data_IF_883113602438
#
_entry.id   IF_883113602438
#
_cell.length_a   1.000
_cell.length_b   1.000
_cell.length_c   1.000
_cell.angle_alpha   90.00
_cell.angle_beta   90.00
_cell.angle_gamma   90.00
#
_symmetry.space_group_name_H-M   'P 1'
#
loop_
_entity.id
_entity.type
_entity.pdbx_description
1 polymer ?
#
# COMPACT_ATOMS: atom_id res chain seq x y z
N UNK A 1 1.48 -25.78 -7.26
CA UNK A 1 2.82 -25.38 -6.95
C UNK A 1 2.97 -25.75 -5.82
N UNK A 2 3.27 -26.56 -5.04
CA UNK A 2 3.93 -26.75 -3.62
C UNK A 2 4.70 -25.73 -3.15
N UNK A 3 3.96 -24.69 -1.87
CA UNK A 3 4.54 -23.69 -1.21
C UNK A 3 6.45 -23.99 -1.09
N UNK A 4 6.96 -25.56 -1.00
CA UNK A 4 8.20 -25.61 -0.76
C UNK A 4 9.18 -25.46 -2.49
N UNK A 5 7.87 -25.21 -3.78
CA UNK A 5 8.66 -25.21 -4.99
C UNK A 5 9.99 -23.92 -5.02
N UNK A 6 11.46 -24.35 -5.56
CA UNK A 6 12.81 -23.35 -5.20
C UNK A 6 12.64 -22.48 -6.24
N UNK A 7 11.53 -22.43 -7.60
CA UNK A 7 11.28 -21.29 -7.70
C UNK A 7 10.84 -20.11 -7.82
N UNK A 8 9.68 -20.35 -6.59
CA UNK A 8 9.52 -19.29 -5.87
C UNK A 8 10.30 -18.39 -5.38
N UNK A 9 10.87 -19.04 -4.87
CA UNK A 9 12.24 -18.03 -3.86
C UNK A 9 13.62 -17.20 -4.58
N UNK A 10 13.03 -17.21 -6.09
CA UNK A 10 13.96 -16.79 -6.71
C UNK A 10 13.50 -15.04 -6.47
N UNK A 11 14.00 -14.20 -5.89
CA UNK A 11 14.40 -12.61 -5.73
C UNK A 11 14.04 -11.94 -7.11
N UNK A 12 13.21 -12.10 -7.75
CA UNK A 12 12.83 -11.37 -9.17
C UNK A 12 11.96 -10.01 -8.78
N UNK A 13 12.24 -8.94 -9.89
CA UNK A 13 12.48 -7.95 -10.31
C UNK A 13 10.78 -6.86 -9.86
N UNK A 14 10.27 -7.97 -9.74
CA UNK A 14 8.62 -7.45 -9.15
C UNK A 14 8.57 -7.76 -7.65
N UNK A 15 9.26 -8.27 -7.39
CA UNK A 15 9.37 -8.59 -5.87
C UNK A 15 9.93 -7.95 -5.11
N UNK A 16 11.60 -7.62 -5.58
CA UNK A 16 12.15 -6.31 -5.32
C UNK A 16 11.29 -4.74 -5.39
N UNK A 17 10.60 -4.59 -6.20
CA UNK A 17 9.89 -3.56 -6.23
C UNK A 17 8.71 -3.70 -4.94
N UNK A 18 8.45 -4.71 -5.01
CA UNK A 18 6.67 -4.51 -3.73
C UNK A 18 7.56 -4.50 -2.55
N UNK A 19 9.44 -4.70 -2.13
CA UNK A 19 10.40 -4.62 -0.88
C UNK A 19 10.68 -3.40 -0.83
N UNK A 20 11.18 -2.88 -1.98
CA UNK A 20 11.33 -1.24 -1.64
C UNK A 20 10.34 -0.62 -1.01
N UNK A 21 8.91 -0.71 -2.27
CA UNK A 21 7.82 0.00 -1.66
C UNK A 21 7.13 -0.36 0.13
N UNK A 22 7.75 -1.59 0.29
CA UNK A 22 6.94 -2.26 2.05
C UNK A 22 8.27 -1.27 2.81
N UNK A 23 9.38 -1.69 2.68
CA UNK A 23 10.57 -0.97 3.23
C UNK A 23 10.70 0.33 3.48
N UNK A 24 10.87 1.23 2.27
CA UNK A 24 10.06 3.16 2.35
C UNK A 24 9.23 3.30 2.98
N UNK A 25 8.10 2.55 3.22
CA UNK A 25 6.89 2.64 3.91
C UNK A 25 6.92 2.79 5.35
N UNK A 26 7.66 1.75 5.40
CA UNK A 26 7.87 1.47 6.95
C UNK A 26 8.84 2.27 7.60
N UNK A 27 9.73 2.75 6.89
CA UNK A 27 10.79 3.96 7.44
C UNK A 27 10.34 5.36 7.64
N UNK A 28 9.12 5.43 7.01
CA UNK A 28 8.00 6.62 7.22
C UNK A 28 7.11 6.24 8.76
N UNK A 29 6.56 5.62 8.52
CA UNK A 29 4.92 5.01 9.19
C UNK A 29 5.76 4.76 10.49
N UNK A 30 7.10 4.09 10.63
CA UNK A 30 7.98 3.79 11.95
C UNK A 30 7.95 5.21 12.80
N UNK A 31 8.51 5.75 12.32
CA UNK A 31 8.54 6.83 12.91
C UNK A 31 7.40 7.68 13.60
N UNK A 32 6.66 8.07 12.60
CA UNK A 32 5.47 8.70 12.49
C UNK A 32 4.66 8.54 14.14
N UNK A 33 4.31 7.29 14.09
CA UNK A 33 3.67 6.12 14.93
C UNK A 33 4.43 5.76 16.24
N UNK A 34 5.53 5.40 16.12
CA UNK A 34 6.44 5.07 17.24
C UNK A 34 6.90 6.14 18.16
N UNK A 35 6.69 7.45 17.50
CA UNK A 35 7.13 8.73 18.44
C UNK A 35 5.82 9.10 19.27
N UNK A 36 4.62 8.64 18.63
CA UNK A 36 3.32 8.99 19.92
C UNK A 36 3.04 7.61 20.70
N UNK A 37 3.09 6.13 20.07
CA UNK A 37 2.69 5.39 20.88
C UNK A 37 3.66 4.33 21.26
N UNK A 38 3.73 3.80 22.54
CA UNK A 38 4.82 2.53 23.04
C UNK A 38 4.90 1.91 22.40
N UNK A 39 4.36 1.59 21.78
CA UNK A 39 3.97 0.16 21.30
C UNK A 39 3.16 0.40 19.88
N UNK A 40 3.71 -0.12 18.77
CA UNK A 40 3.74 -0.72 17.31
C UNK A 40 3.42 -2.32 16.82
N UNK A 41 2.61 -2.28 15.59
CA UNK A 41 3.09 -3.61 15.30
C UNK A 41 2.66 -3.91 13.73
N UNK A 42 3.69 -4.80 13.52
CA UNK A 42 4.18 -5.45 12.09
C UNK A 42 3.16 -6.75 11.85
N UNK A 43 2.23 -6.67 11.17
CA UNK A 43 1.77 -8.32 10.88
C UNK A 43 1.65 -8.64 9.29
N UNK A 44 2.73 -9.51 9.47
CA UNK A 44 3.36 -10.54 8.05
C UNK A 44 2.46 -11.41 7.20
N UNK A 45 0.89 -11.43 7.02
CA UNK A 45 0.35 -12.62 7.01
C UNK A 45 0.78 -13.68 6.11
N UNK A 46 1.82 -13.58 5.42
CA UNK A 46 2.46 -14.64 4.21
C UNK A 46 3.94 -14.31 4.14
N UNK A 47 4.24 -14.60 5.15
CA UNK A 47 6.03 -14.01 5.55
C UNK A 47 7.10 -15.35 5.11
N UNK A 48 6.61 -16.42 4.04
CA UNK A 48 7.51 -17.45 3.85
C UNK A 48 8.72 -17.85 4.28
N UNK A 49 9.90 -17.77 4.19
CA UNK A 49 10.99 -18.93 4.44
C UNK A 49 11.52 -17.67 5.34
N UNK A 50 11.22 -16.07 5.01
CA UNK A 50 12.06 -14.87 5.74
C UNK A 50 13.22 -14.78 4.60
N UNK A 51 13.69 -15.22 4.00
CA UNK A 51 14.74 -14.69 2.80
C UNK A 51 14.61 -15.78 1.36
N UNK A 52 15.30 -14.99 0.54
CA UNK A 52 15.10 -15.42 -1.11
C UNK A 52 16.39 -16.03 -1.38
N UNK A 53 16.61 -16.42 -2.43
CA UNK A 53 18.12 -17.33 -2.68
C UNK A 53 18.77 -16.15 -2.76
N UNK A 54 20.51 -16.40 -2.86
CA UNK A 54 21.58 -15.90 -2.61
C UNK A 54 21.27 -14.36 -1.12
N UNK A 55 20.58 -14.93 -0.49
CA UNK A 55 20.48 -13.88 0.81
C UNK A 55 19.81 -12.51 0.85
N UNK A 56 18.65 -12.42 0.06
CA UNK A 56 18.20 -11.39 -0.31
C UNK A 56 16.96 -11.58 0.98
N UNK A 57 16.85 -9.90 1.65
CA UNK A 57 15.87 -10.22 3.03
C UNK A 57 14.62 -10.10 1.96
N UNK A 58 13.35 -11.12 2.77
CA UNK A 58 12.10 -11.15 2.78
C UNK A 58 11.61 -10.27 3.37
N UNK A 59 10.41 -10.14 3.49
CA UNK A 59 9.81 -8.90 4.23
C UNK A 59 9.73 -9.03 5.67
N UNK A 60 9.66 -10.11 6.72
CA UNK A 60 10.47 -10.43 7.78
C UNK A 60 11.41 -9.14 8.64
N UNK A 61 12.52 -10.03 7.44
CA UNK A 61 13.92 -9.49 7.68
C UNK A 61 14.13 -8.05 7.45
N UNK A 62 13.64 -7.20 6.16
CA UNK A 62 13.33 -6.05 5.90
C UNK A 62 12.57 -5.38 7.48
N UNK A 63 11.27 -5.97 7.61
CA UNK A 63 10.46 -4.78 9.10
C UNK A 63 11.32 -5.02 9.98
N UNK A 64 12.27 -6.35 10.46
CA UNK A 64 13.05 -6.48 11.98
C UNK A 64 13.98 -5.34 11.45
N UNK A 65 14.91 -4.91 9.98
CA UNK A 65 16.05 -4.16 10.02
C UNK A 65 15.54 -3.16 10.58
N UNK A 66 14.33 -2.25 9.38
CA UNK A 66 13.92 -1.60 9.85
C UNK A 66 13.31 -0.36 11.33
N UNK A 67 13.06 -2.24 11.83
CA UNK A 67 12.73 -1.20 13.37
C UNK A 67 14.01 -1.51 14.00
N UNK A 68 14.89 -1.94 13.66
CA UNK A 68 16.50 -2.19 14.83
C UNK A 68 16.89 -0.50 14.04
N UNK A 69 17.03 0.16 12.53
CA UNK A 69 17.69 1.18 12.35
C UNK A 69 16.73 2.65 12.89
N UNK A 70 15.61 2.68 13.34
CA UNK A 70 14.53 3.34 13.72
C UNK A 70 14.23 3.18 15.47
N UNK A 71 15.26 2.54 15.97
CA UNK A 71 15.21 2.71 17.32
C UNK A 71 14.85 3.25 18.28
N UNK A 72 15.19 4.67 18.09
CA UNK A 72 14.88 5.76 18.67
C UNK A 72 13.88 6.27 18.57
N UNK A 73 12.91 5.92 17.83
CA UNK A 73 11.77 6.37 17.61
C UNK A 73 10.78 5.65 18.02
N UNK A 74 11.02 3.76 18.55
CA UNK A 74 10.22 3.14 18.88
C UNK A 74 10.50 2.65 20.77
N UNK A 75 9.24 1.74 21.50
CA UNK A 75 9.84 1.09 22.71
C UNK A 75 10.13 0.09 22.06
N UNK A 76 8.76 -0.18 21.44
CA UNK A 76 8.27 -1.94 21.38
C UNK A 76 7.92 -1.99 20.10
N UNK A 77 8.16 -2.52 19.14
CA UNK A 77 7.85 -2.86 17.82
C UNK A 77 7.36 -4.86 17.90
N UNK A 78 6.34 -5.07 17.69
CA UNK A 78 5.53 -6.68 17.74
C UNK A 78 5.57 -7.06 16.53
N UNK A 79 6.47 -7.88 15.63
CA UNK A 79 6.58 -8.57 14.33
C UNK A 79 5.82 -9.86 14.20
N UNK A 80 4.92 -9.65 14.08
CA UNK A 80 3.98 -11.27 14.02
C UNK A 80 3.78 -11.86 12.46
N UNK A 81 4.63 -12.80 12.20
CA UNK A 81 5.07 -13.44 11.00
C UNK A 81 4.22 -14.83 11.22
N UNK A 82 3.81 -14.95 9.66
CA UNK A 82 2.38 -16.16 9.77
C UNK A 82 3.18 -17.19 8.60
N UNK A 83 3.41 -18.15 9.01
CA UNK A 83 3.23 -19.13 7.50
C UNK A 83 3.19 -20.63 7.52
N UNK A 84 2.28 -20.96 6.54
CA UNK A 84 1.76 -22.37 6.70
C UNK A 84 2.04 -23.06 5.98
N UNK A 85 2.90 -22.95 5.34
CA UNK A 85 3.91 -24.21 5.00
C UNK A 85 5.07 -24.26 5.97
N UNK A 86 5.23 -25.99 6.88
CA UNK A 86 5.85 -26.36 7.86
C UNK A 86 7.48 -26.40 7.30
N UNK A 87 8.17 -26.60 6.21
CA UNK A 87 9.46 -26.36 5.71
C UNK A 87 9.84 -24.88 5.50
N UNK A 88 9.00 -23.98 5.11
CA UNK A 88 8.90 -22.41 4.82
C UNK A 88 9.29 -21.88 6.41
N UNK A 89 8.28 -22.63 7.33
CA UNK A 89 8.24 -21.68 8.82
C UNK A 89 9.78 -22.62 9.48
N UNK A 90 10.14 -23.48 9.59
CA UNK A 90 11.27 -24.00 10.13
C UNK A 90 12.73 -22.98 9.45
N UNK A 91 12.50 -22.78 8.32
CA UNK A 91 13.65 -21.54 8.08
C UNK A 91 13.05 -20.32 8.39
N UNK A 92 11.57 -19.87 8.03
CA UNK A 92 11.45 -18.39 8.92
C UNK A 92 12.47 -18.26 10.22
N UNK A 93 11.84 -19.56 11.42
CA UNK A 93 12.09 -18.95 12.71
C UNK A 93 13.64 -18.99 12.60
N UNK A 94 14.73 -20.17 11.91
CA UNK A 94 15.88 -19.87 11.98
C UNK A 94 16.32 -18.54 11.19
N UNK A 95 15.76 -17.95 10.25
CA UNK A 95 15.89 -16.57 9.77
C UNK A 95 15.54 -15.37 10.92
N UNK A 96 14.73 -14.91 11.53
CA UNK A 96 14.20 -14.28 12.77
C UNK A 96 14.85 -14.53 13.52
N UNK A 97 15.25 -15.62 14.11
CA UNK A 97 16.47 -16.11 15.73
C UNK A 97 17.82 -15.02 15.13
N UNK A 98 17.89 -14.90 13.76
CA UNK A 98 19.31 -14.42 13.73
C UNK A 98 19.38 -12.66 13.37
N UNK A 99 18.21 -12.66 13.26
CA UNK A 99 18.11 -10.95 13.41
C UNK A 99 17.79 -10.52 14.53
N UNK A 100 17.04 -11.46 15.05
CA UNK A 100 16.20 -10.64 16.52
C UNK A 100 17.59 -10.16 17.59
N UNK A 101 18.71 -10.46 17.49
CA UNK A 101 19.80 -10.41 18.45
C UNK A 101 20.08 -8.91 17.83
N UNK A 102 20.07 -8.19 17.06
CA UNK A 102 20.38 -7.25 16.54
C UNK A 102 19.07 -6.05 16.97
N UNK A 103 18.05 -6.44 17.00
CA UNK A 103 16.33 -5.76 16.66
C UNK A 103 16.46 -5.90 18.48
N UNK A 104 16.54 -5.41 19.90
CA UNK A 104 16.04 -5.98 21.35
C UNK A 104 15.11 -4.81 21.50
N UNK A 105 14.32 -4.10 20.50
CA UNK A 105 12.92 -3.13 20.59
C UNK A 105 11.99 -4.26 19.76
N UNK A 106 12.47 -4.60 18.79
CA UNK A 106 11.63 -5.75 18.20
C UNK A 106 11.26 -7.17 19.14
N UNK A 107 10.02 -7.19 19.18
CA UNK A 107 9.52 -8.37 19.87
C UNK A 107 8.78 -9.45 18.76
N UNK A 108 9.69 -10.69 18.42
CA UNK A 108 9.30 -11.69 17.42
C UNK A 108 8.60 -12.88 17.80
N UNK A 109 7.29 -12.85 16.51
CA UNK A 109 6.22 -14.06 17.18
C UNK A 109 5.94 -14.65 15.89
N UNK A 110 6.67 -16.03 15.54
CA UNK A 110 6.65 -16.92 14.56
C UNK A 110 5.26 -17.85 14.59
N UNK A 111 4.41 -17.86 13.98
CA UNK A 111 3.19 -18.54 13.99
C UNK A 111 2.74 -19.66 12.77
N UNK A 112 2.71 -20.54 13.21
CA UNK A 112 2.99 -21.68 12.23
C UNK A 112 0.80 -22.16 11.99
N UNK A 113 0.77 -21.57 10.57
CA UNK A 113 -0.36 -21.56 10.23
C UNK A 113 -1.52 -20.74 9.26
N UNK A 114 -2.35 -20.39 8.99
CA UNK A 114 -3.07 -19.78 7.98
C UNK A 114 -3.48 -18.54 8.16
N UNK A 115 -3.11 -17.64 7.39
CA UNK A 115 -3.41 -16.26 7.79
C UNK A 115 -4.73 -15.70 8.39
N UNK A 116 -5.57 -16.37 7.83
CA UNK A 116 -7.38 -15.99 7.92
C UNK A 116 -7.74 -16.51 9.67
N UNK A 117 -7.28 -17.68 9.70
CA UNK A 117 -7.54 -18.82 11.05
C UNK A 117 -6.81 -18.04 11.89
N UNK A 118 -5.52 -17.71 12.42
CA UNK A 118 -4.64 -16.70 13.17
C UNK A 118 -5.15 -15.77 13.63
N UNK A 119 -5.59 -14.46 12.67
CA UNK A 119 -5.59 -13.32 12.60
C UNK A 119 -6.96 -13.09 13.18
N UNK A 120 -7.78 -14.09 12.85
CA UNK A 120 -9.51 -14.15 13.49
C UNK A 120 -9.15 -14.18 15.03
N UNK A 121 -8.30 -15.75 15.40
CA UNK A 121 -8.00 -15.54 16.88
C UNK A 121 -7.29 -13.90 17.86
N UNK A 122 -6.08 -13.85 16.83
CA UNK A 122 -5.76 -12.25 17.39
C UNK A 122 -6.87 -11.53 17.59
N UNK A 123 -7.92 -11.54 16.41
CA UNK A 123 -8.21 -10.20 16.64
C UNK A 123 -10.03 -10.50 17.56
N UNK A 124 -9.77 -11.30 18.56
CA UNK A 124 -10.85 -12.41 19.34
C UNK A 124 -9.91 -12.07 20.35
N UNK A 125 -8.92 -12.07 20.85
CA UNK A 125 -8.44 -11.75 21.84
C UNK A 125 -8.36 -10.61 22.28
N UNK A 126 -7.59 -9.49 21.21
CA UNK A 126 -6.80 -8.72 21.58
C UNK A 126 -8.02 -7.25 20.84
N UNK A 127 -8.60 -7.48 19.48
CA UNK A 127 -9.86 -6.18 19.28
C UNK A 127 -9.41 -5.82 19.19
N UNK A 128 -9.98 -4.43 19.85
CA UNK A 128 -9.91 -2.70 19.83
C UNK A 128 -8.81 -2.23 20.73
N UNK A 129 -8.16 -2.90 21.41
CA UNK A 129 -7.21 -3.00 22.23
C UNK A 129 -5.61 -3.20 20.95
N UNK A 130 -5.64 -3.63 20.09
CA UNK A 130 -4.75 -3.62 19.28
C UNK A 130 -3.91 -2.34 19.12
N UNK A 131 -2.51 -2.30 19.71
CA UNK A 131 -1.86 -0.80 18.92
C UNK A 131 -1.83 -0.86 17.25
N UNK A 132 -1.59 0.55 17.07
CA UNK A 132 -1.06 1.15 15.87
C UNK A 132 -0.59 -0.14 14.90
N UNK A 133 -1.07 -0.88 13.80
CA UNK A 133 -0.80 -2.01 13.05
C UNK A 133 -0.65 -1.70 11.81
N UNK A 134 0.13 -2.20 11.12
CA UNK A 134 0.60 -2.42 9.66
C UNK A 134 0.06 -4.33 9.33
N UNK A 135 -0.61 -3.96 8.46
CA UNK A 135 -0.92 -5.55 7.54
C UNK A 135 -0.12 -5.80 6.70
N UNK A 136 0.73 -6.32 6.57
CA UNK A 136 0.92 -7.17 5.17
C UNK A 136 0.44 -8.06 4.22
N UNK A 137 -0.14 -8.47 3.63
CA UNK A 137 -0.56 -9.23 2.98
C UNK A 137 -0.51 -9.83 1.97
N UNK A 138 0.38 -10.31 1.25
CA UNK A 138 0.83 -11.13 0.04
C UNK A 138 1.06 -12.84 -0.09
N UNK A 139 -0.45 -13.10 -0.56
CA UNK A 139 -1.00 -13.98 -0.77
C UNK A 139 -0.08 -14.87 -1.97
N UNK A 140 0.20 -16.38 -1.99
CA UNK A 140 0.83 -16.69 -3.34
C UNK A 140 -1.17 -17.14 -4.20
N UNK A 141 -1.15 -15.85 -4.55
CA UNK A 141 -2.53 -16.02 -5.33
C UNK A 141 -3.71 -15.65 -4.84
N UNK A 142 -4.97 -16.13 -4.87
CA UNK A 142 -6.00 -15.20 -4.39
C UNK A 142 -6.58 -16.16 -3.15
N UNK A 143 -6.32 -17.24 -2.61
CA UNK A 143 -6.61 -17.81 -1.94
C UNK A 143 -6.46 -16.99 -0.07
N UNK A 144 -7.40 -17.81 0.36
CA UNK A 144 -6.97 -17.47 2.04
C UNK A 144 -6.91 -15.84 2.63
N UNK A 145 -7.38 -15.24 1.84
CA UNK A 145 -7.55 -13.60 2.43
C UNK A 145 -9.47 -13.27 2.16
N UNK A 146 -10.21 -13.99 2.82
CA UNK A 146 -11.26 -13.22 2.84
C UNK A 146 -11.97 -11.82 2.94
N UNK A 147 -12.18 -11.36 2.32
CA UNK A 147 -13.05 -9.50 2.22
C UNK A 147 -13.69 -9.17 3.66
N UNK A 148 -14.37 -10.12 4.42
CA UNK A 148 -14.48 -10.35 5.83
C UNK A 148 -13.75 -10.02 7.03
N UNK A 149 -12.20 -10.97 6.76
CA UNK A 149 -11.93 -10.57 7.75
C UNK A 149 -10.47 -9.43 7.53
N UNK A 150 -10.33 -8.92 6.53
CA UNK A 150 -9.75 -7.56 5.92
C UNK A 150 -10.77 -6.12 6.28
N UNK A 151 -11.72 -6.59 6.30
CA UNK A 151 -13.27 -5.58 7.07
C UNK A 151 -12.46 -5.31 8.59
N UNK A 152 -12.60 -6.98 9.03
CA UNK A 152 -12.51 -6.77 10.51
C UNK A 152 -11.07 -6.29 10.66
N UNK A 153 -9.89 -6.55 9.93
CA UNK A 153 -8.85 -6.01 10.54
C UNK A 153 -8.94 -4.51 10.40
N UNK A 154 -9.88 -3.99 9.33
CA UNK A 154 -10.05 -2.66 8.94
C UNK A 154 -10.85 -1.51 9.69
N UNK A 155 -11.43 -2.07 10.32
CA UNK A 155 -12.26 -1.85 11.85
C UNK A 155 -11.74 -1.08 12.99
N UNK A 156 -10.37 -1.86 13.02
CA UNK A 156 -9.63 -1.55 14.29
C UNK A 156 -8.85 -0.57 14.55
N UNK A 157 -8.96 0.43 14.99
CA UNK A 157 -8.52 1.90 15.15
C UNK A 157 -7.18 2.02 14.76
N UNK A 158 -6.49 2.64 14.03
CA UNK A 158 -5.07 2.83 13.88
C UNK A 158 -4.54 1.78 13.48
N UNK A 159 -5.19 0.89 12.25
CA UNK A 159 -4.97 -0.32 11.21
C UNK A 159 -4.86 0.01 10.09
N UNK A 160 -3.73 0.09 9.53
CA UNK A 160 -3.27 -0.09 7.77
C UNK A 160 -3.19 -1.69 6.46
N UNK A 161 -3.73 -1.30 5.66
CA UNK A 161 -3.60 -2.74 4.94
C UNK A 161 -2.89 -2.59 4.16
N UNK A 162 -1.55 -3.05 3.54
CA UNK A 162 -0.93 -3.06 2.37
C UNK A 162 -1.67 -4.82 1.36
N UNK A 163 -1.82 -5.08 0.59
CA UNK A 163 -2.41 -5.97 0.15
C UNK A 163 -1.80 -6.13 -1.31
N UNK A 164 -1.44 -7.19 -1.63
CA UNK A 164 -0.60 -7.76 -3.28
C UNK A 164 -2.25 -8.33 -3.67
N UNK A 165 -3.09 -7.73 -4.55
CA UNK A 165 -4.36 -8.26 -5.17
C UNK A 165 -3.66 -9.11 -6.53
N UNK A 166 -3.67 -9.95 -6.47
CA UNK A 166 -3.59 -11.35 -6.94
C UNK A 166 -3.73 -11.52 -8.55
N UNK A 167 -3.86 -10.29 -9.71
CA UNK A 167 -4.77 -9.96 -10.80
C UNK A 167 -4.91 -10.96 -11.69
N UNK A 168 -3.52 -11.36 -12.12
CA UNK A 168 -2.89 -12.32 -12.98
C UNK A 168 -3.72 -14.12 -12.49
N UNK A 169 -3.74 -14.49 -11.54
CA UNK A 169 -3.95 -15.28 -10.93
C UNK A 169 -5.49 -15.38 -10.89
N UNK A 170 -6.57 -14.33 -10.52
CA UNK A 170 -7.43 -13.78 -10.43
C UNK A 170 -8.29 -14.23 -11.94
N UNK A 171 -7.74 -13.84 -13.06
CA UNK A 171 -7.71 -13.17 -14.27
C UNK A 171 -7.60 -14.85 -14.98
N UNK A 172 -6.78 -15.34 -14.25
CA UNK A 172 -6.30 -16.71 -15.38
C UNK A 172 -7.60 -17.78 -14.79
N UNK A 173 -8.18 -17.77 -13.50
CA UNK A 173 -8.92 -18.85 -12.97
C UNK A 173 -10.69 -18.48 -12.84
N UNK A 174 -10.50 -16.93 -13.40
CA UNK A 174 -11.87 -16.66 -13.21
C UNK A 174 -13.06 -17.45 -14.13
N UNK A 175 -12.70 -18.07 -14.83
CA UNK A 175 -14.07 -19.15 -15.63
C UNK A 175 -13.76 -20.13 -15.41
N UNK A 176 -13.17 -20.42 -14.53
CA UNK A 176 -12.99 -21.96 -14.04
C UNK A 176 -14.04 -22.46 -13.12
N UNK A 177 -14.12 -23.54 -13.22
CA UNK A 177 -15.60 -23.95 -12.40
C UNK A 177 -15.00 -24.77 -11.35
N UNK A 178 -15.53 -24.56 -9.35
CA UNK A 178 -14.96 -24.87 -8.50
C UNK A 178 -14.44 -23.63 -7.88
N UNK A 179 -14.54 -22.21 -8.60
CA UNK A 179 -13.76 -21.03 -8.40
C UNK A 179 -14.52 -20.41 -7.53
N UNK A 180 -15.99 -20.24 -7.77
CA UNK A 180 -16.65 -18.87 -7.07
C UNK A 180 -17.00 -18.95 -5.54
N UNK A 181 -17.30 -19.37 -4.78
CA UNK A 181 -17.30 -19.76 -3.81
C UNK A 181 -16.01 -18.74 -3.16
N UNK A 182 -14.82 -19.18 -3.67
CA UNK A 182 -13.45 -18.53 -3.30
C UNK A 182 -13.74 -16.64 -3.62
N UNK A 183 -14.00 -16.79 -4.83
CA UNK A 183 -14.09 -15.16 -5.42
C UNK A 183 -15.38 -14.55 -4.60
N UNK A 184 -16.27 -15.10 -4.11
CA UNK A 184 -17.23 -14.63 -3.28
C UNK A 184 -17.10 -14.17 -1.85
N UNK A 185 -15.72 -14.95 -1.49
CA UNK A 185 -14.77 -14.58 -0.15
C UNK A 185 -14.00 -13.49 -0.57
N UNK A 186 -12.97 -14.25 -1.93
CA UNK A 186 -12.29 -12.55 -1.48
C UNK A 186 -12.67 -11.32 -2.05
N UNK A 187 -14.31 -11.25 -2.95
CA UNK A 187 -14.71 -10.05 -3.21
C UNK A 187 -15.81 -9.37 -2.20
N UNK A 188 -15.90 -10.04 -1.38
CA UNK A 188 -17.09 -9.91 0.10
C UNK A 188 -18.46 -9.93 -0.75
N UNK A 189 -18.48 -10.23 -1.96
CA UNK A 189 -19.62 -10.23 -2.60
C UNK A 189 -19.84 -11.02 -3.91
N UNK A 190 -20.75 -11.29 -4.24
CA UNK A 190 -21.53 -12.15 -5.84
C UNK A 190 -20.89 -10.91 -7.20
N UNK A 191 -20.86 -9.48 -7.38
CA UNK A 191 -21.22 -9.07 -8.26
C UNK A 191 -19.93 -9.46 -9.19
N UNK A 192 -18.75 -9.92 -8.50
CA UNK A 192 -18.11 -10.25 -9.57
C UNK A 192 -18.38 -10.91 -11.13
N UNK A 193 -19.26 -11.93 -10.52
CA UNK A 193 -20.21 -12.48 -11.77
C UNK A 193 -20.45 -11.38 -12.74
N UNK A 194 -20.95 -10.84 -12.73
CA UNK A 194 -22.14 -9.98 -13.47
C UNK A 194 -20.38 -8.62 -14.67
N UNK A 195 -19.46 -8.55 -14.06
CA UNK A 195 -18.10 -8.73 -14.29
C UNK A 195 -17.84 -9.62 -15.60
N UNK A 196 -18.45 -10.93 -15.92
CA UNK A 196 -17.65 -11.79 -16.55
C UNK A 196 -19.01 -11.89 -17.76
N UNK A 197 -20.04 -11.41 -17.57
CA UNK A 197 -21.09 -11.22 -18.46
C UNK A 197 -21.49 -10.03 -19.56
N UNK A 198 -20.36 -8.83 -19.51
CA UNK A 198 -20.18 -8.03 -20.23
C UNK A 198 -18.92 -8.76 -21.29
N UNK A 199 -19.07 -7.92 -22.26
CA UNK A 199 -18.41 -7.97 -22.95
C UNK A 199 -16.82 -7.50 -23.38
N UNK A 200 -16.51 -7.10 -22.26
CA UNK A 200 -15.21 -6.57 -22.10
C UNK A 200 -14.45 -7.25 -22.03
N UNK A 201 -12.76 -6.69 -22.64
CA UNK A 201 -11.90 -8.00 -22.69
C UNK A 201 -10.81 -7.26 -22.33
N UNK A 202 -9.78 -7.61 -21.70
CA UNK A 202 -8.27 -7.48 -21.54
C UNK A 202 -8.48 -6.34 -20.09
N UNK A 203 -7.69 -5.55 -20.55
CA UNK A 203 -7.95 -4.36 -19.95
C UNK A 203 -8.51 -3.59 -19.05
N UNK A 204 -9.72 -3.59 -19.91
CA UNK A 204 -11.51 -2.94 -18.77
C UNK A 204 -11.87 -4.08 -17.96
N UNK A 205 -11.71 -4.95 -18.27
CA UNK A 205 -12.53 -6.56 -16.93
C UNK A 205 -10.98 -6.30 -16.19
N UNK A 206 -9.69 -5.99 -16.36
CA UNK A 206 -9.18 -6.02 -14.87
C UNK A 206 -9.19 -4.65 -14.21
N UNK A 207 -9.35 -3.83 -14.90
CA UNK A 207 -9.63 -2.29 -13.91
C UNK A 207 -10.99 -2.90 -13.48
N UNK A 208 -12.10 -3.18 -13.82
CA UNK A 208 -13.11 -3.20 -13.17
C UNK A 208 -13.17 -4.31 -12.31
N UNK A 209 -12.36 -5.16 -11.96
CA UNK A 209 -12.33 -6.08 -10.71
C UNK A 209 -11.77 -5.74 -9.78
N UNK A 210 -10.11 -4.77 -10.36
CA UNK A 210 -9.91 -4.02 -9.53
C UNK A 210 -10.86 -2.74 -8.46
N UNK A 211 -11.21 -2.48 -9.43
CA UNK A 211 -12.03 -1.46 -8.80
C UNK A 211 -13.39 -1.97 -7.91
N UNK A 212 -13.88 -2.71 -8.06
CA UNK A 212 -14.61 -4.13 -7.59
C UNK A 212 -13.93 -4.01 -6.40
N UNK A 213 -12.38 -4.33 -6.32
CA UNK A 213 -12.18 -4.48 -4.78
C UNK A 213 -11.81 -3.11 -4.12
N UNK A 214 -11.39 -2.20 -4.38
CA UNK A 214 -11.21 -0.89 -4.36
C UNK A 214 -12.64 -0.66 -3.72
N UNK A 215 -13.79 -0.43 -4.15
CA UNK A 215 -15.19 0.21 -3.62
C UNK A 215 -15.33 -0.82 -2.44
N UNK A 216 -15.48 -2.04 -2.34
CA UNK A 216 -15.56 -3.15 -1.16
C UNK A 216 -14.74 -2.55 -0.25
N UNK A 217 -13.55 -1.94 -0.50
CA UNK A 217 -12.77 -1.49 0.96
C UNK A 217 -13.17 -0.02 0.83
N UNK A 218 -13.82 0.72 0.26
CA UNK A 218 -14.07 1.97 0.59
C UNK A 218 -15.76 1.98 1.61
N UNK A 219 -16.77 1.16 0.69
CA UNK A 219 -18.00 1.22 1.10
C UNK A 219 -18.47 -0.19 2.48
N UNK A 220 -17.77 -0.86 2.18
CA UNK A 220 -17.86 -2.07 2.82
C UNK A 220 -17.26 -1.67 4.45
N UNK A 221 -15.77 -1.73 4.04
CA UNK A 221 -15.18 -2.04 5.50
C UNK A 221 -15.09 -0.43 5.34
N UNK A 222 -14.88 0.33 4.94
CA UNK A 222 -15.36 1.77 5.63
C UNK A 222 -14.21 2.42 5.94
N UNK A 223 -13.01 2.17 4.93
CA UNK A 223 -11.79 2.45 4.46
C UNK A 223 -12.09 4.20 3.67
N UNK A 224 -11.41 5.04 4.51
CA UNK A 224 -11.27 6.68 3.66
C UNK A 224 -10.57 6.53 2.60
N UNK A 225 -9.29 5.90 2.72
CA UNK A 225 -8.37 6.19 1.37
C UNK A 225 -7.67 4.29 1.31
N UNK A 226 -8.34 4.79 -0.08
CA UNK A 226 -7.24 3.19 -0.86
C UNK A 226 -7.01 3.72 -2.15
N UNK A 227 -5.44 3.03 -2.33
CA UNK A 227 -4.45 3.54 -3.50
C UNK A 227 -3.43 2.48 -3.96
N UNK A 228 -4.26 1.91 -5.20
CA UNK A 228 -3.77 0.95 -6.03
C UNK A 228 -2.57 1.15 -6.74
N UNK A 229 -1.52 0.51 -6.81
CA UNK A 229 0.07 0.51 -7.57
C UNK A 229 -0.23 -0.41 -8.32
N UNK A 230 0.17 -0.41 -9.72
CA UNK A 230 0.05 -1.48 -10.79
C UNK A 230 1.78 -2.15 -11.22
N UNK A 231 1.36 -3.35 -10.56
CA UNK A 231 2.79 -4.13 -10.97
C UNK A 231 2.65 -4.85 -12.15
N UNK A 232 3.83 -4.88 -13.30
CA UNK A 232 3.69 -5.33 -14.43
C UNK A 232 5.15 -6.15 -14.51
N UNK A 233 4.68 -7.50 -15.23
CA UNK A 233 5.96 -8.52 -16.25
C UNK A 233 6.58 -7.48 -16.86
N UNK A 234 7.65 -7.44 -17.02
CA UNK A 234 9.01 -6.51 -17.59
C UNK A 234 8.58 -7.10 -19.02
N UNK A 235 8.82 -7.76 -19.39
CA UNK A 235 8.88 -8.12 -20.97
C UNK A 235 7.23 -8.52 -21.53
N UNK A 236 5.92 -8.06 -21.00
CA UNK A 236 4.94 -8.24 -21.80
C UNK A 236 3.86 -7.05 -21.05
N UNK A 237 4.10 -6.25 -20.18
CA UNK A 237 3.14 -5.25 -19.79
C UNK A 237 1.79 -5.57 -19.28
N UNK A 238 2.16 -6.74 -19.44
CA UNK A 238 0.79 -7.82 -18.53
C UNK A 238 0.93 -7.50 -16.90
N UNK A 239 -0.30 -7.11 -16.44
CA UNK A 239 -0.11 -6.86 -14.65
C UNK A 239 -0.09 -8.28 -14.16
N UNK A 240 0.76 -8.05 -13.42
CA UNK A 240 0.90 -9.48 -12.26
C UNK A 240 -0.08 -9.28 -11.12
N UNK A 241 0.09 -7.92 -10.64
CA UNK A 241 -1.02 -7.68 -9.23
C UNK A 241 -0.76 -6.67 -9.08
N UNK A 242 -2.05 -5.91 -8.52
CA UNK A 242 -1.93 -4.39 -7.24
C UNK A 242 -1.55 -4.46 -6.11
N UNK A 243 -1.05 -3.24 -6.05
CA UNK A 243 -0.29 -3.12 -4.50
C UNK A 243 -1.50 -2.43 -4.12
N UNK A 244 -2.35 -2.80 -3.22
CA UNK A 244 -3.27 -1.52 -2.67
C UNK A 244 -2.93 -1.70 -1.13
N UNK A 245 -2.84 0.01 -1.02
CA UNK A 245 -2.64 0.63 0.57
C UNK A 245 -4.23 0.87 0.75
N UNK A 246 -4.78 0.73 2.15
CA UNK A 246 -5.81 0.75 2.39
C UNK A 246 -5.78 1.63 3.98
N UNK A 247 -6.20 2.62 4.50
CA UNK A 247 -5.88 3.53 5.41
C UNK A 247 -6.83 4.33 5.38
N UNK A 248 -7.19 4.81 6.84
CA UNK A 248 -8.11 5.96 7.39
C UNK A 248 -7.34 6.95 8.02
N UNK A 249 -5.84 6.89 7.45
CA UNK A 249 -5.41 8.04 8.25
C UNK A 249 -4.54 8.72 6.65
N UNK A 250 -4.77 10.56 6.33
CA UNK A 250 -4.17 10.77 4.72
C UNK A 250 -2.52 10.80 5.15
N UNK A 251 -1.84 10.94 6.50
CA UNK A 251 -0.67 10.85 6.35
C UNK A 251 -0.10 9.36 5.70
N UNK A 252 -0.96 8.43 6.08
CA UNK A 252 -0.27 7.19 5.46
C UNK A 252 -0.78 7.16 3.92
N UNK A 253 -1.83 7.68 3.77
CA UNK A 253 -1.83 7.78 1.80
C UNK A 253 -0.91 8.56 1.48
N UNK A 254 -0.31 9.99 1.99
CA UNK A 254 0.81 11.07 1.47
C UNK A 254 1.87 10.13 1.03
N UNK A 255 2.29 9.49 2.93
CA UNK A 255 3.69 9.04 2.52
C UNK A 255 3.33 7.55 1.20
N UNK A 256 2.67 6.67 1.21
CA UNK A 256 2.43 5.62 0.46
C UNK A 256 1.94 5.84 -1.04
N UNK A 257 1.62 6.88 -1.34
CA UNK A 257 1.47 7.86 -2.81
C UNK A 257 2.37 8.52 -3.14
N UNK A 258 3.36 8.68 -2.42
CA UNK A 258 4.94 9.32 -2.54
C UNK A 258 6.09 8.77 -2.95
N UNK A 259 5.84 7.45 -1.94
CA UNK A 259 6.81 6.26 -2.51
C UNK A 259 6.42 5.46 -3.79
N UNK A 260 4.79 5.51 -3.98
CA UNK A 260 4.64 4.71 -5.52
C UNK A 260 5.10 5.94 -6.63
N UNK A 261 4.70 7.02 -6.58
CA UNK A 261 5.16 8.06 -7.39
C UNK A 261 6.34 8.05 -7.90
N UNK A 262 7.41 8.00 -7.08
CA UNK A 262 8.67 7.73 -7.44
C UNK A 262 9.42 6.46 -7.95
N UNK A 263 8.36 4.85 -7.26
CA UNK A 263 8.40 3.83 -7.44
C UNK A 263 8.39 3.54 -8.95
N UNK A 264 6.91 3.96 -9.53
CA UNK A 264 6.85 3.79 -10.77
C UNK A 264 7.11 4.91 -11.61
N UNK A 265 6.54 4.61 -13.25
CA UNK A 265 7.22 5.99 -14.36
C UNK A 265 6.33 7.72 -13.68
N UNK A 266 6.81 8.17 -13.44
CA UNK A 266 6.40 9.61 -12.56
C UNK A 266 4.31 9.76 -13.34
N UNK A 267 4.26 9.49 -12.09
CA UNK A 267 2.50 9.78 -12.22
C UNK A 267 1.51 8.83 -12.32
N UNK A 268 2.20 7.71 -13.46
CA UNK A 268 1.67 6.28 -13.75
C UNK A 268 0.70 5.50 -12.27
N UNK A 269 1.77 5.76 -11.64
CA UNK A 269 0.96 4.39 -10.51
C UNK A 269 1.73 2.82 -10.82
N UNK A 270 2.13 2.82 -12.10
CA UNK A 270 2.60 1.45 -12.53
C UNK A 270 4.50 1.23 -12.66
N UNK A 271 4.38 0.26 -12.11
CA UNK A 271 5.99 -0.66 -12.40
C UNK A 271 5.71 -1.13 -13.83
N UNK A 272 6.28 -1.00 -14.89
CA UNK A 272 6.50 -1.42 -16.02
C UNK A 272 7.67 -2.34 -16.43
N UNK A 273 8.72 -2.49 -15.91
CA UNK A 273 9.77 -2.91 -15.93
C UNK A 273 10.91 -2.21 -15.78
N UNK A 274 12.21 -2.20 -15.51
CA UNK A 274 13.32 -1.87 -15.53
C UNK A 274 14.02 -0.88 -16.65
N UNK A 275 13.85 -1.29 -17.90
CA UNK A 275 13.54 -0.72 -19.23
C UNK A 275 12.43 0.06 -20.10
N UNK A 276 11.35 0.06 -19.00
CA UNK A 276 10.65 0.06 -19.98
C UNK A 276 10.64 1.91 -20.75
N UNK A 277 10.44 2.07 -22.00
CA UNK A 277 10.83 3.00 -22.90
C UNK A 277 9.92 3.56 -22.79
N UNK A 278 8.56 3.26 -22.46
CA UNK A 278 6.94 4.13 -21.91
C UNK A 278 7.45 5.28 -20.93
N UNK A 279 8.07 4.74 -19.93
CA UNK A 279 7.76 5.32 -18.59
C UNK A 279 8.74 6.74 -18.53
N UNK A 280 10.55 6.68 -19.75
CA UNK A 280 11.41 7.05 -19.94
C UNK A 280 10.67 8.46 -20.73
N UNK A 281 9.47 7.87 -21.52
CA UNK A 281 8.89 9.58 -22.41
C UNK A 281 8.19 9.85 -22.16
N UNK A 282 7.48 8.91 -21.10
CA UNK A 282 6.21 9.92 -20.24
C UNK A 282 6.36 10.91 -18.87
N UNK A 283 8.05 10.83 -19.09
CA UNK A 283 8.36 12.12 -17.91
C UNK A 283 8.08 13.64 -18.63
N UNK A 284 8.85 13.02 -20.35
CA UNK A 284 8.49 14.70 -21.29
C UNK A 284 6.86 14.91 -20.77
N UNK A 285 6.51 13.95 -21.27
CA UNK A 285 4.47 14.34 -21.84
C UNK A 285 3.73 14.96 -20.49
N UNK A 286 3.80 14.62 -19.29
CA UNK A 286 3.63 14.82 -17.25
C UNK A 286 3.69 16.17 -17.07
N UNK A 287 5.32 16.70 -17.66
CA UNK A 287 5.86 17.87 -17.19
C UNK A 287 4.90 19.33 -17.78
N UNK A 288 4.12 18.99 -19.01
CA UNK A 288 3.22 19.85 -19.37
C UNK A 288 2.35 19.93 -18.92
N UNK A 289 1.10 19.17 -17.66
CA UNK A 289 0.45 19.10 -17.19
C UNK A 289 0.45 19.93 -15.96
N UNK A 290 0.99 20.74 -15.42
CA UNK A 290 0.54 21.59 -14.40
C UNK A 290 0.13 22.66 -14.50
N UNK A 291 -0.50 23.47 -16.00
CA UNK A 291 -1.13 23.95 -16.48
C UNK A 291 -2.70 23.59 -16.04
N UNK A 292 -2.96 22.16 -16.85
CA UNK A 292 -4.55 21.53 -16.46
C UNK A 292 -4.50 21.64 -14.72
N UNK A 293 -3.61 21.42 -13.68
CA UNK A 293 -3.91 20.86 -12.40
C UNK A 293 -4.11 22.17 -11.55
N UNK A 294 -3.38 23.37 -12.10
CA UNK A 294 -3.51 24.55 -11.63
C UNK A 294 -5.50 24.91 -11.93
N UNK A 295 -5.76 25.15 -12.98
CA UNK A 295 -6.95 25.01 -13.60
C UNK A 295 -7.69 24.40 -12.72
N UNK A 296 -7.48 22.86 -12.47
CA UNK A 296 -8.68 22.35 -11.48
C UNK A 296 -8.60 22.71 -10.16
N UNK A 297 -7.22 23.01 -9.24
CA UNK A 297 -7.62 23.45 -8.28
C UNK A 297 -8.23 24.81 -7.74
N UNK A 298 -7.99 25.83 -8.97
CA UNK A 298 -9.16 26.82 -9.12
C UNK A 298 -10.58 27.06 -8.90
N UNK A 299 -10.94 25.78 -9.82
CA UNK A 299 -12.39 25.86 -10.55
C UNK A 299 -12.81 24.77 -9.01
N UNK A 300 -12.02 23.69 -8.67
CA UNK A 300 -12.65 23.21 -7.30
C UNK A 300 -12.78 23.89 -6.02
N UNK A 301 -12.02 24.47 -6.09
CA UNK A 301 -11.75 25.44 -4.57
C UNK A 301 -12.32 27.04 -4.89
N UNK A 302 -12.50 27.11 -6.25
CA UNK A 302 -13.85 29.03 -6.18
C UNK A 302 -13.88 29.27 -5.00
N UNK A 303 -13.58 30.60 -4.78
CA UNK A 303 -14.25 31.55 -3.48
C UNK A 303 -14.15 30.84 -1.92
N UNK A 304 -13.52 29.61 -2.22
CA UNK A 304 -12.97 28.82 -0.61
C UNK A 304 -12.05 29.28 0.18
N UNK A 305 -11.69 29.59 0.92
CA UNK A 305 -10.15 29.54 1.97
C UNK A 305 -10.46 28.14 3.06
N UNK A 306 -9.19 27.28 2.37
CA UNK A 306 -8.79 26.03 3.21
C UNK A 306 -7.44 26.41 3.90
N UNK A 307 -7.05 25.27 4.23
CA UNK A 307 -5.89 24.90 4.85
C UNK A 307 -5.01 24.01 3.42
N UNK A 308 -3.85 23.87 3.87
CA UNK A 308 -2.91 23.39 2.61
C UNK A 308 -3.22 22.05 3.29
N UNK A 309 -3.07 21.33 3.95
CA UNK A 309 -3.78 19.86 4.21
C UNK A 309 -5.16 19.55 3.81
N UNK A 310 -6.26 20.27 4.01
CA UNK A 310 -7.55 20.24 3.54
C UNK A 310 -7.42 20.15 1.94
N UNK A 311 -6.34 20.88 1.22
CA UNK A 311 -7.24 20.76 -0.33
C UNK A 311 -5.80 19.85 -0.57
N UNK A 312 -4.69 19.27 0.47
CA UNK A 312 -4.31 17.71 -0.17
C UNK A 312 -5.32 16.80 -0.05
N UNK A 313 -5.88 16.29 0.93
CA UNK A 313 -6.65 15.59 1.67
C UNK A 313 -8.01 15.14 0.56
N UNK A 314 -8.26 16.48 0.11
CA UNK A 314 -9.60 16.59 -0.57
C UNK A 314 -9.35 16.43 -2.45
N UNK A 315 -8.36 16.11 -2.45
CA UNK A 315 -8.08 16.49 -3.98
C UNK A 315 -7.11 15.17 -4.07
N UNK A 316 -6.16 14.54 -3.46
CA UNK A 316 -5.00 13.71 -3.46
C UNK A 316 -4.92 12.79 -4.09
N UNK A 317 -6.41 12.05 -3.81
CA UNK A 317 -6.95 10.76 -4.12
C UNK A 317 -7.47 10.93 -5.86
N UNK A 318 -7.77 12.44 -6.35
CA UNK A 318 -8.41 12.41 -7.15
C UNK A 318 -7.29 13.14 -8.28
N UNK A 319 -6.02 13.15 -8.10
CA UNK A 319 -4.99 13.49 -8.92
C UNK A 319 -4.02 12.96 -8.52
N UNK A 320 -3.04 12.87 -10.17
CA UNK A 320 -1.59 11.77 -10.11
C UNK A 320 -0.55 12.07 -9.04
N UNK A 321 -1.23 13.79 -8.71
CA UNK A 321 -0.19 15.04 -8.39
C UNK A 321 0.30 14.68 -6.99
N UNK A 322 1.61 15.13 -6.44
CA UNK A 322 2.25 14.54 -5.06
C UNK A 322 2.32 15.67 -4.47
N UNK A 323 2.83 15.99 -3.37
CA UNK A 323 3.28 17.45 -2.35
C UNK A 323 3.94 18.50 -3.07
N UNK A 324 5.12 17.20 -3.96
CA UNK A 324 5.66 18.72 -4.18
C UNK A 324 5.21 19.70 -6.02
N UNK A 325 4.08 18.55 -6.23
CA UNK A 325 3.28 19.67 -7.17
C UNK A 325 2.07 20.67 -7.29
N UNK A 326 1.14 20.07 -5.67
CA UNK A 326 0.84 21.19 -5.24
C UNK A 326 1.10 22.61 -4.85
N UNK A 327 3.00 22.60 -3.99
CA UNK A 327 3.50 23.07 -3.53
C UNK A 327 4.06 24.09 -4.71
N UNK A 328 4.44 23.77 -5.56
CA UNK A 328 4.71 24.18 -7.03
C UNK A 328 3.41 24.85 -7.50
N UNK A 329 2.06 24.35 -8.00
CA UNK A 329 0.97 24.92 -7.97
C UNK A 329 0.66 26.15 -7.80
N UNK A 330 0.61 26.12 -6.31
CA UNK A 330 0.34 26.83 -5.75
C UNK A 330 0.87 28.29 -5.15
N UNK A 331 2.23 28.27 -5.42
CA UNK A 331 3.23 29.24 -5.92
C UNK A 331 3.12 29.96 -6.99
N UNK A 332 2.74 29.26 -7.85
CA UNK A 332 2.77 29.67 -9.19
C UNK A 332 1.25 30.45 -9.41
N UNK A 333 0.07 29.74 -8.78
CA UNK A 333 -1.43 30.64 -8.68
C UNK A 333 -1.24 32.02 -7.80
N UNK A 334 -0.47 31.52 -6.82
CA UNK A 334 -0.40 33.13 -5.74
C UNK A 334 0.38 34.43 -6.64
N UNK A 335 1.65 33.85 -7.89
CA UNK A 335 2.18 34.54 -8.32
C UNK A 335 1.05 35.45 -9.50
N UNK A 336 0.12 34.54 -9.81
CA UNK A 336 -0.64 34.70 -10.98
C UNK A 336 -1.73 35.77 -10.62
N UNK A 337 -2.02 35.80 -8.68
CA UNK A 337 -2.87 36.68 -7.97
C UNK A 337 -3.83 35.79 -8.28
N UNK A 338 -4.40 34.24 -8.56
CA UNK A 338 -5.47 34.03 -8.02
C UNK A 338 -5.93 33.36 -7.36
N UNK A 339 -4.76 33.54 -6.32
CA UNK A 339 -5.23 32.78 -5.02
C UNK A 339 -4.21 34.04 -3.68
N UNK A 340 -4.50 33.28 -2.47
CA UNK A 340 -3.72 34.47 -1.45
C UNK A 340 -3.58 33.28 -0.57
N UNK A 341 -2.04 33.26 -0.31
CA UNK A 341 -1.37 32.66 1.09
C UNK A 341 -1.53 33.29 2.43
N UNK A 342 -1.65 32.86 3.32
CA UNK A 342 -1.72 33.52 4.68
C UNK A 342 -1.19 32.56 5.24
N UNK A 343 -0.19 32.89 5.54
CA UNK A 343 1.56 32.20 5.99
C UNK A 343 1.32 32.19 7.58
N UNK A 344 1.35 31.24 8.63
CA UNK A 344 0.79 31.33 10.08
C UNK A 344 2.61 31.68 10.80
N UNK A 345 3.53 31.14 10.00
CA UNK A 345 4.96 31.51 10.10
C UNK A 345 5.74 32.03 9.29
N UNK A 346 6.15 33.65 9.42
CA UNK A 346 7.18 34.62 9.03
C UNK A 346 8.17 33.79 8.84
N UNK A 347 9.04 32.70 9.08
CA UNK A 347 9.87 32.30 9.02
C UNK A 347 9.86 31.57 7.21
N UNK A 348 10.77 31.70 6.56
CA UNK A 348 10.75 31.73 5.02
C UNK A 348 10.92 29.90 4.59
N UNK A 349 10.41 29.05 5.70
CA UNK A 349 10.14 27.77 5.02
C UNK A 349 8.60 27.26 4.29
N UNK A 350 8.65 26.70 3.70
CA UNK A 350 7.55 26.40 2.27
C UNK A 350 6.23 26.08 3.08
N UNK A 351 4.99 25.63 1.92
CA UNK A 351 3.62 26.16 2.87
C UNK A 351 3.83 24.89 4.04
N UNK A 352 3.30 25.38 4.38
CA UNK A 352 2.28 24.40 5.94
C UNK A 352 1.12 23.21 5.20
N UNK A 353 0.97 22.63 6.12
CA UNK A 353 -0.22 22.35 6.04
C UNK A 353 -1.28 23.00 7.01
N UNK A 354 -1.33 23.89 8.16
CA UNK A 354 -1.88 24.65 8.62
C UNK A 354 -2.39 26.14 7.72
N UNK A 355 -0.91 26.50 7.03
CA UNK A 355 -1.19 27.83 5.86
C UNK A 355 -2.46 28.11 5.91
N UNK A 356 -3.62 28.98 5.77
CA UNK A 356 -4.94 29.01 5.34
C UNK A 356 -4.36 29.66 3.66
N UNK A 357 -5.02 29.11 2.49
CA UNK A 357 -4.95 29.53 0.82
C UNK A 357 -6.77 30.13 0.42
N UNK A 358 -6.80 31.37 0.24
CA UNK A 358 -7.90 31.95 -0.41
C UNK A 358 -7.88 31.52 -2.12
N UNK A 359 -8.65 31.09 -2.62
CA UNK A 359 -9.05 31.20 -3.99
C UNK A 359 -9.77 32.38 -4.52
N UNK A 360 -9.90 33.07 -5.26
CA UNK A 360 -10.39 34.52 -5.53
C UNK A 360 -10.97 33.78 -7.16
#
# INVERSE_FOLDING_TARGET
>A
MKDSDPEKWVYREHTRVKHEILEKYLRGWVPILGSVHKRICYFDGFAGRGEYEGGFPGSPVIAMRVGNDLKSYIKEMVCVFIERDPDNFENLKAVTLSEESKCPHCKIQNIHGEFAGVITEIIKDVGAKLAPSFFFVDPFGFKGVPFNLIREILSIPRTEVFITFMYRDIGRFLSSDNVEEIFDELFGTTTWRQILERNGGGLEREHTLRDLYITQLREQAGVKFVFPFRVCMAEKSQTLYYLIHATNNFKGLFLMKGIMYNQGAEGNFAYLGPDDFVAKHQKILFAEDTPSFKIFLVQRFKEQTLSYEDIEEKTYLETRFIDKHYREALKELEKEGKIKINRISSKRSGLKGSDRITFL
#
